data_IF_732099267375
#
_entry.id   IF_732099267375
#
_cell.length_a   1.000
_cell.length_b   1.000
_cell.length_c   1.000
_cell.angle_alpha   90.00
_cell.angle_beta   90.00
_cell.angle_gamma   90.00
#
_symmetry.space_group_name_H-M   'P 1'
#
loop_
_entity.id
_entity.type
_entity.pdbx_description
1 polymer ?
#
# COMPACT_ATOMS: atom_id res chain seq x y z
N UNK A 1 -1.02 -24.20 9.00
CA UNK A 1 -1.80 -23.02 9.89
C UNK A 1 -1.53 -22.12 9.81
N UNK A 2 -2.18 -20.66 9.36
CA UNK A 2 -1.56 -19.35 9.58
C UNK A 2 -1.83 -19.05 10.60
N UNK A 3 -1.40 -18.21 11.21
CA UNK A 3 -1.24 -17.16 12.22
C UNK A 3 -0.96 -15.90 12.14
N UNK A 4 -1.85 -14.75 12.92
CA UNK A 4 -1.72 -13.57 12.37
C UNK A 4 -1.92 -13.10 14.09
N UNK A 5 -1.15 -11.76 14.29
CA UNK A 5 -1.10 -11.09 15.07
C UNK A 5 -0.58 -9.61 15.44
N UNK A 6 -1.00 -9.00 16.04
CA UNK A 6 -0.86 -7.06 15.63
C UNK A 6 -0.68 -7.11 17.22
N UNK A 7 0.97 -6.32 17.81
CA UNK A 7 1.31 -5.66 18.54
C UNK A 7 0.63 -5.01 19.60
N UNK A 8 0.22 -4.62 20.68
CA UNK A 8 -0.08 -3.06 21.12
C UNK A 8 0.69 -2.73 21.67
N UNK A 9 0.61 -1.37 21.76
CA UNK A 9 2.08 -0.25 22.65
C UNK A 9 2.56 -0.16 21.79
N UNK A 10 2.63 0.17 20.63
CA UNK A 10 3.31 0.49 19.37
C UNK A 10 3.33 2.12 19.48
N UNK A 11 4.56 2.58 19.72
CA UNK A 11 4.72 4.11 20.52
C UNK A 11 4.86 5.00 19.17
N UNK A 12 3.90 6.24 19.19
CA UNK A 12 3.92 7.34 18.22
C UNK A 12 5.48 7.85 17.75
N UNK A 13 5.35 7.74 16.18
CA UNK A 13 6.53 7.39 15.44
C UNK A 13 6.85 9.15 15.30
N UNK A 14 7.66 9.47 15.00
CA UNK A 14 8.50 10.76 14.59
C UNK A 14 9.19 10.77 13.81
N UNK A 15 9.43 11.81 13.41
CA UNK A 15 10.90 11.76 12.03
C UNK A 15 12.13 11.34 12.46
N UNK A 16 12.97 11.08 12.16
CA UNK A 16 13.90 10.17 11.92
C UNK A 16 13.79 8.80 12.86
N UNK A 17 12.78 8.21 13.42
CA UNK A 17 12.75 6.96 13.89
C UNK A 17 13.11 5.89 13.04
N UNK A 18 13.74 4.96 14.13
CA UNK A 18 14.25 3.56 13.05
C UNK A 18 13.18 2.72 13.08
N UNK A 19 12.37 2.37 12.06
CA UNK A 19 11.16 1.34 12.04
C UNK A 19 11.84 0.00 12.12
N UNK A 20 12.81 -0.57 11.60
CA UNK A 20 13.54 -1.77 12.13
C UNK A 20 13.40 -2.69 13.12
N UNK A 21 14.11 -1.28 13.79
CA UNK A 21 14.31 -1.22 15.39
C UNK A 21 12.60 -1.71 16.35
N UNK A 22 12.02 -0.53 15.88
CA UNK A 22 10.86 -0.78 16.49
C UNK A 22 10.02 -1.86 16.69
N UNK A 23 10.30 -2.37 15.06
CA UNK A 23 9.15 -3.12 14.56
C UNK A 23 9.94 -4.79 15.12
N UNK A 24 11.12 -5.01 15.66
CA UNK A 24 11.49 -6.08 16.04
C UNK A 24 11.77 -5.43 18.06
N UNK A 25 11.28 -4.59 18.33
CA UNK A 25 10.80 -4.43 19.58
C UNK A 25 9.38 -4.55 19.91
N UNK A 26 8.68 -4.58 18.92
CA UNK A 26 6.69 -4.86 18.67
C UNK A 26 6.81 -6.52 18.90
N UNK A 27 7.66 -7.34 17.73
CA UNK A 27 7.61 -8.90 17.76
C UNK A 27 8.96 -9.16 17.95
N UNK A 28 8.91 -9.30 19.94
CA UNK A 28 9.58 -10.64 20.05
C UNK A 28 10.26 -11.79 19.74
N UNK A 29 8.93 -12.64 19.06
CA UNK A 29 8.62 -13.56 18.60
C UNK A 29 8.90 -13.43 17.35
N UNK A 30 9.22 -12.77 16.38
CA UNK A 30 9.26 -12.42 15.27
C UNK A 30 10.50 -13.52 14.48
N UNK A 31 10.28 -14.40 13.98
CA UNK A 31 10.92 -15.49 13.04
C UNK A 31 11.31 -15.30 11.50
N UNK A 32 12.24 -16.40 11.07
CA UNK A 32 12.67 -16.15 9.59
C UNK A 32 11.08 -16.57 9.32
N UNK A 33 10.97 -16.49 7.85
CA UNK A 33 9.53 -16.85 7.45
C UNK A 33 8.11 -16.39 7.54
N UNK A 34 8.27 -15.44 8.57
CA UNK A 34 7.23 -14.23 9.13
C UNK A 34 7.40 -13.03 7.78
N UNK A 35 5.81 -12.98 7.89
CA UNK A 35 5.86 -11.38 7.04
C UNK A 35 5.19 -10.74 7.97
N UNK A 36 6.24 -9.24 8.08
CA UNK A 36 5.58 -8.17 8.61
C UNK A 36 4.72 -6.88 7.37
N UNK A 37 3.43 -7.15 8.26
CA UNK A 37 2.45 -5.80 7.27
C UNK A 37 2.76 -4.82 8.48
N UNK A 38 3.33 -3.20 7.88
CA UNK A 38 3.43 -1.85 8.23
C UNK A 38 2.43 -1.11 7.11
N UNK A 39 1.60 -0.08 8.17
CA UNK A 39 1.00 0.67 7.99
C UNK A 39 1.67 1.98 7.23
N UNK A 40 1.46 2.39 6.17
CA UNK A 40 2.42 3.56 5.10
C UNK A 40 2.44 4.98 6.58
N UNK A 41 1.15 4.93 7.35
CA UNK A 41 1.56 6.28 8.02
C UNK A 41 3.13 6.18 9.09
N UNK A 42 2.86 5.10 9.58
CA UNK A 42 4.19 5.37 10.21
C UNK A 42 5.63 5.17 9.62
N UNK A 43 5.55 5.35 8.30
CA UNK A 43 6.34 4.76 7.37
C UNK A 43 6.56 6.49 6.98
N UNK A 44 5.96 7.25 6.55
CA UNK A 44 5.68 8.67 6.39
C UNK A 44 6.03 9.26 7.77
N UNK A 45 5.62 9.41 9.02
CA UNK A 45 6.32 10.10 10.14
C UNK A 45 7.58 9.77 10.00
N UNK A 46 8.08 8.82 9.87
CA UNK A 46 9.70 8.31 10.07
C UNK A 46 10.66 8.85 8.76
N UNK A 47 9.94 9.27 7.84
CA UNK A 47 10.53 9.81 6.37
C UNK A 47 10.39 11.11 6.49
N UNK A 48 9.77 11.70 7.57
CA UNK A 48 8.99 13.05 8.00
C UNK A 48 8.61 13.87 6.71
N UNK A 49 7.51 12.66 6.12
CA UNK A 49 6.63 13.24 5.29
C UNK A 49 4.94 14.08 5.43
N UNK A 50 5.28 14.15 7.17
CA UNK A 50 4.54 15.84 7.17
C UNK A 50 4.69 16.64 6.88
N UNK A 51 4.18 17.29 5.94
CA UNK A 51 3.86 18.65 6.05
C UNK A 51 3.01 20.04 5.95
N UNK A 52 3.14 20.99 6.28
CA UNK A 52 2.02 22.19 6.76
C UNK A 52 1.56 22.04 5.21
N UNK A 53 0.56 22.18 5.54
CA UNK A 53 -0.68 22.59 4.51
C UNK A 53 -1.98 23.64 4.87
N UNK A 54 -1.77 24.78 4.53
CA UNK A 54 -2.86 25.66 4.77
C UNK A 54 -3.90 25.24 4.55
N UNK A 55 -3.88 24.76 2.99
CA UNK A 55 -4.99 23.71 1.86
C UNK A 55 -4.47 22.68 1.83
N UNK A 56 -5.08 21.60 1.96
CA UNK A 56 -5.20 20.13 1.84
C UNK A 56 -5.43 19.92 0.58
N UNK A 57 -6.42 20.34 0.02
CA UNK A 57 -6.70 20.63 -1.28
C UNK A 57 -5.41 20.25 -2.31
N UNK A 58 -4.62 21.66 -1.98
CA UNK A 58 -3.32 22.09 -2.97
C UNK A 58 -2.18 20.68 -2.67
N UNK A 59 -2.19 20.15 -1.37
CA UNK A 59 -1.30 19.35 -1.18
C UNK A 59 -1.94 18.22 -1.88
N UNK A 60 -2.86 17.80 -2.48
CA UNK A 60 -3.43 16.81 -3.01
C UNK A 60 -2.73 17.04 -4.51
N UNK A 61 -3.22 18.42 -4.89
CA UNK A 61 -2.36 18.92 -6.55
C UNK A 61 -1.43 18.43 -6.23
N UNK A 62 -0.30 19.18 -5.53
CA UNK A 62 1.18 18.78 -5.91
C UNK A 62 1.60 17.71 -6.13
N UNK A 63 0.65 16.47 -5.13
CA UNK A 63 1.16 15.01 -5.60
C UNK A 63 0.24 14.39 -6.44
N UNK A 64 -0.65 15.01 -7.09
CA UNK A 64 -1.37 14.52 -8.49
C UNK A 64 -0.65 14.46 -9.97
N UNK A 65 -0.50 13.16 -10.42
CA UNK A 65 0.11 13.54 -11.60
C UNK A 65 -0.45 13.33 -12.72
N UNK A 66 -2.49 12.87 -12.49
CA UNK A 66 -3.13 12.92 -13.37
C UNK A 66 -4.63 12.52 -12.67
N UNK A 67 -5.54 13.53 -13.30
CA UNK A 67 -7.06 13.28 -12.34
C UNK A 67 -7.71 12.39 -13.29
N UNK A 68 -8.28 11.35 -12.69
CA UNK A 68 -9.08 10.04 -13.71
C UNK A 68 -10.33 10.20 -13.55
N UNK A 69 -11.22 10.91 -12.53
CA UNK A 69 -12.36 11.59 -12.05
C UNK A 69 -12.84 12.27 -10.99
N UNK A 70 -13.61 13.07 -11.28
CA UNK A 70 -14.19 14.57 -10.29
C UNK A 70 -15.64 13.96 -9.75
N UNK A 71 -15.94 13.59 -8.44
CA UNK A 71 -17.04 13.79 -7.87
C UNK A 71 -17.43 14.82 -7.35
N UNK A 72 -18.52 15.87 -7.45
CA UNK A 72 -19.02 16.82 -6.63
C UNK A 72 -19.63 16.56 -5.45
N UNK A 73 -19.55 17.12 -4.52
CA UNK A 73 -20.39 16.79 -3.40
C UNK A 73 -21.13 17.89 -2.65
N UNK A 74 -22.04 17.71 -2.15
CA UNK A 74 -23.11 18.67 -1.77
C UNK A 74 -22.20 19.27 -0.69
N UNK A 75 -21.76 19.18 0.44
CA UNK A 75 -20.53 20.08 1.28
C UNK A 75 -19.12 19.24 1.65
N UNK A 76 -18.76 20.49 1.32
CA UNK A 76 -16.88 20.67 0.93
C UNK A 76 -16.75 20.47 -0.45
N UNK A 77 -15.36 20.29 -0.44
CA UNK A 77 -14.62 20.31 -1.97
C UNK A 77 -14.97 18.82 -2.63
N UNK A 78 -14.93 18.54 -4.14
CA UNK A 78 -15.42 17.60 -4.71
C UNK A 78 -14.26 16.74 -4.24
N UNK A 79 -14.75 15.51 -4.52
CA UNK A 79 -13.61 14.20 -4.28
C UNK A 79 -13.00 13.99 -5.59
N UNK A 80 -11.50 13.71 -5.83
CA UNK A 80 -10.77 13.83 -6.91
C UNK A 80 -10.48 12.22 -6.55
N UNK A 81 -10.65 11.32 -8.03
CA UNK A 81 -9.67 10.21 -7.98
C UNK A 81 -8.56 10.63 -8.78
N UNK A 82 -7.33 10.74 -8.52
CA UNK A 82 -6.34 10.59 -9.05
C UNK A 82 -5.05 9.46 -9.19
N UNK A 83 -4.54 9.44 -9.90
CA UNK A 83 -3.01 8.92 -10.15
C UNK A 83 -1.95 9.87 -9.12
N UNK A 84 -1.58 9.03 -8.68
CA UNK A 84 -0.15 9.86 -7.62
C UNK A 84 0.73 9.49 -8.53
N UNK A 85 2.33 10.30 -7.95
CA UNK A 85 3.75 10.03 -7.78
C UNK A 85 4.04 8.48 -8.08
N UNK A 86 3.45 7.44 -7.44
CA UNK A 86 3.84 6.43 -7.03
C UNK A 86 2.70 5.33 -8.38
N UNK A 87 2.53 6.20 -9.24
CA UNK A 87 1.33 5.69 -10.07
C UNK A 87 -0.20 5.08 -9.92
N UNK A 88 -0.23 5.17 -8.32
CA UNK A 88 -1.54 4.31 -7.86
C UNK A 88 -2.65 5.24 -8.21
N UNK A 89 -3.88 5.06 -8.62
CA UNK A 89 -5.26 5.83 -8.52
C UNK A 89 -6.14 5.25 -7.15
N UNK A 90 -6.36 6.59 -6.68
CA UNK A 90 -7.01 6.73 -5.48
C UNK A 90 -7.35 7.91 -4.89
N UNK A 91 -8.06 7.92 -3.84
CA UNK A 91 -8.78 9.29 -3.61
C UNK A 91 -7.94 10.15 -3.25
N UNK A 92 -7.52 11.52 -3.31
CA UNK A 92 -7.14 12.28 -2.91
C UNK A 92 -5.18 12.19 -2.99
N UNK A 93 -5.27 11.14 -3.90
CA UNK A 93 -3.85 11.30 -3.80
C UNK A 93 -3.10 10.53 -2.59
N UNK A 94 -3.45 9.99 -1.80
CA UNK A 94 -3.46 9.12 -0.68
C UNK A 94 -2.93 10.34 0.52
N UNK A 95 -3.44 11.66 0.19
CA UNK A 95 -2.93 12.48 0.85
C UNK A 95 -4.03 12.66 2.19
N UNK A 96 -3.17 12.34 3.63
CA UNK A 96 -4.34 11.78 4.81
C UNK A 96 -3.83 13.38 5.68
N UNK A 97 -5.11 13.96 6.43
CA UNK A 97 -4.98 14.97 7.37
C UNK A 97 -5.46 14.14 9.11
N UNK A 98 -5.83 12.83 8.60
CA UNK A 98 -5.86 11.98 10.15
C UNK A 98 -4.91 11.62 10.51
N UNK A 99 -5.13 12.22 12.04
CA UNK A 99 -3.53 11.81 13.10
C UNK A 99 -2.99 12.63 13.03
N UNK A 100 -2.84 13.85 12.57
CA UNK A 100 -1.83 14.60 12.19
C UNK A 100 -2.50 16.11 12.73
N UNK A 101 -0.96 16.90 13.58
CA UNK A 101 -1.37 18.08 13.99
C UNK A 101 -2.16 18.89 12.90
N UNK A 102 -2.93 20.00 13.72
CA UNK A 102 -3.51 20.71 12.71
C UNK A 102 -3.06 21.71 11.94
N UNK A 103 -3.41 22.04 10.69
CA UNK A 103 -3.34 22.40 9.33
C UNK A 103 -1.64 21.78 9.15
N UNK A 104 -2.03 20.52 9.32
CA UNK A 104 -0.46 19.37 8.72
C UNK A 104 -1.30 18.48 8.02
N UNK A 105 -0.65 17.81 6.54
CA UNK A 105 -1.37 16.55 6.10
C UNK A 105 0.30 15.75 6.23
N UNK A 106 -0.47 14.43 5.66
CA UNK A 106 1.03 13.32 5.84
C UNK A 106 0.95 13.19 4.10
N UNK A 107 2.04 12.60 3.78
CA UNK A 107 1.83 12.55 2.21
C UNK A 107 2.60 10.68 2.33
N UNK A 108 2.22 9.98 1.17
CA UNK A 108 2.60 8.44 0.78
C UNK A 108 4.09 8.51 0.98
N UNK A 109 4.61 7.67 1.59
CA UNK A 109 6.54 7.44 1.33
C UNK A 109 6.58 7.86 0.19
N UNK A 110 7.89 8.34 0.14
CA UNK A 110 8.46 8.55 -1.64
C UNK A 110 8.58 7.55 -2.53
N UNK A 111 9.56 6.43 -1.99
CA UNK A 111 9.52 4.91 -2.29
C UNK A 111 9.52 3.43 -1.67
N UNK A 112 7.96 3.38 -1.54
CA UNK A 112 7.75 2.30 -0.49
C UNK A 112 8.22 0.80 -0.66
N UNK A 113 8.51 0.58 -1.87
CA UNK A 113 9.25 -0.58 -2.38
C UNK A 113 10.85 -0.42 -1.43
N UNK A 114 11.35 0.99 -2.39
CA UNK A 114 12.75 0.61 -1.25
C UNK A 114 13.18 0.57 0.16
N UNK A 115 11.72 1.31 0.81
CA UNK A 115 11.48 1.48 2.09
C UNK A 115 11.22 -0.21 2.77
N UNK A 116 10.21 -0.43 2.12
CA UNK A 116 10.51 -1.99 2.75
C UNK A 116 11.78 -2.93 2.23
N UNK A 117 12.52 -2.83 0.81
CA UNK A 117 14.10 -3.32 0.93
C UNK A 117 14.99 -2.96 2.33
N UNK A 118 14.99 -1.98 2.58
CA UNK A 118 15.69 -1.71 3.46
C UNK A 118 15.14 -1.97 5.43
N UNK A 119 13.80 -2.10 5.31
CA UNK A 119 13.44 -2.39 6.94
C UNK A 119 14.15 -4.07 6.62
N UNK A 120 13.83 -5.03 5.61
CA UNK A 120 13.83 -5.96 6.02
C UNK A 120 15.41 -6.56 5.96
N UNK A 121 16.63 -5.92 5.09
CA UNK A 121 17.78 -5.71 5.28
C UNK A 121 18.61 -5.44 6.60
N UNK A 122 17.90 -4.62 7.51
CA UNK A 122 18.31 -4.13 8.56
C UNK A 122 18.17 -5.12 9.28
N UNK A 123 16.62 -5.40 9.98
CA UNK A 123 16.36 -7.19 10.65
C UNK A 123 17.34 -8.39 10.02
N UNK A 124 17.36 -8.40 8.96
CA UNK A 124 18.06 -9.46 8.49
C UNK A 124 19.56 -9.49 9.22
N UNK A 125 20.44 -8.07 8.52
CA UNK A 125 21.40 -7.35 9.50
C UNK A 125 21.76 -7.55 10.73
N UNK A 126 20.65 -7.12 11.64
CA UNK A 126 20.76 -7.45 12.92
C UNK A 126 20.12 -8.71 13.73
N UNK A 127 19.81 -9.51 13.39
CA UNK A 127 19.10 -10.58 13.89
C UNK A 127 19.52 -11.92 13.15
N UNK A 128 19.88 -11.89 11.72
CA UNK A 128 19.87 -12.89 11.23
C UNK A 128 18.28 -13.58 10.39
N UNK A 129 17.16 -12.96 11.06
CA UNK A 129 16.16 -13.09 10.72
C UNK A 129 15.60 -12.76 9.16
N UNK A 130 15.12 -13.94 8.00
CA UNK A 130 14.74 -13.88 6.75
C UNK A 130 13.03 -13.61 6.55
N UNK A 131 12.82 -12.42 6.96
CA UNK A 131 10.97 -11.78 6.77
C UNK A 131 10.77 -11.53 5.54
N UNK A 132 9.83 -11.21 4.92
CA UNK A 132 9.04 -9.96 4.00
C UNK A 132 8.45 -9.25 4.58
N UNK A 133 8.20 -7.40 3.89
CA UNK A 133 7.82 -6.62 4.77
C UNK A 133 7.20 -6.08 3.76
N UNK A 134 5.69 -5.47 3.87
CA UNK A 134 4.95 -5.12 3.09
C UNK A 134 3.89 -3.82 3.60
N UNK A 135 4.55 -2.69 3.26
CA UNK A 135 3.87 -1.72 3.24
C UNK A 135 2.35 -1.38 2.69
N UNK A 136 1.23 -1.34 3.73
CA UNK A 136 -0.03 -1.08 3.34
C UNK A 136 -0.60 0.24 3.51
N UNK A 137 -1.74 0.65 2.63
CA UNK A 137 -2.43 1.88 2.57
C UNK A 137 -3.64 1.73 2.20
N UNK A 138 -4.67 2.71 2.75
CA UNK A 138 -6.13 2.24 2.64
C UNK A 138 -6.56 2.72 1.35
N UNK A 139 -6.99 2.02 0.61
CA UNK A 139 -7.91 2.40 -0.73
C UNK A 139 -9.39 2.03 -0.72
N UNK A 140 -10.27 3.03 -1.80
CA UNK A 140 -11.25 2.23 -1.87
C UNK A 140 -11.37 1.53 -3.14
N UNK A 141 -11.83 0.80 -3.74
CA UNK A 141 -12.39 -0.23 -4.99
C UNK A 141 -13.13 0.38 -5.55
N UNK A 142 -12.80 0.48 -7.36
CA UNK A 142 -13.79 0.68 -8.31
C UNK A 142 -15.18 -0.64 -7.73
N UNK A 143 -16.57 -0.24 -8.19
CA UNK A 143 -17.44 -1.29 -8.29
C UNK A 143 -17.98 -1.91 -6.89
N UNK A 144 -17.33 -1.73 -5.76
CA UNK A 144 -17.88 -1.86 -4.63
C UNK A 144 -17.70 -1.08 -3.65
N UNK A 145 -18.63 -0.82 -2.55
CA UNK A 145 -18.42 -0.26 -1.45
C UNK A 145 -17.11 -0.58 -0.37
N UNK A 146 -16.93 0.53 0.62
CA UNK A 146 -15.88 0.30 1.78
C UNK A 146 -14.61 0.32 1.37
N UNK A 147 -13.93 0.23 2.56
CA UNK A 147 -11.96 0.76 2.03
C UNK A 147 -11.94 -0.51 2.51
N UNK A 148 -10.01 -1.22 1.75
CA UNK A 148 -9.54 -1.54 2.37
C UNK A 148 -8.27 -1.38 2.04
N UNK A 149 -7.09 -2.44 2.85
CA UNK A 149 -5.66 -2.11 2.82
C UNK A 149 -5.39 -2.58 0.96
N UNK A 150 -4.53 -2.16 0.58
CA UNK A 150 -3.52 -2.90 -0.26
C UNK A 150 -2.34 -2.58 0.21
N UNK A 151 -1.27 -3.58 -0.83
CA UNK A 151 0.35 -3.45 -0.78
C UNK A 151 0.42 -1.92 -1.35
N UNK A 152 1.22 -0.77 -0.84
CA UNK A 152 1.80 -0.13 -2.01
C UNK A 152 3.51 0.13 -1.96
N UNK A 153 4.16 -0.74 -1.23
CA UNK A 153 5.29 -0.98 -1.25
C UNK A 153 5.62 -2.64 -0.40
N UNK A 154 6.58 -3.65 -1.24
CA UNK A 154 6.65 -4.74 -0.39
C UNK A 154 8.50 -5.37 -0.75
N UNK A 155 9.12 -6.27 -0.19
CA UNK A 155 10.33 -6.62 -0.32
C UNK A 155 9.97 -7.89 0.34
N UNK A 156 11.42 -9.35 -0.15
CA UNK A 156 10.94 -10.17 0.25
C UNK A 156 10.07 -11.32 0.17
N UNK A 157 9.22 -10.96 -1.24
CA UNK A 157 7.64 -11.41 -1.17
C UNK A 157 7.73 -11.12 -2.68
N UNK A 158 7.09 -12.07 -4.05
CA UNK A 158 6.51 -11.73 -5.34
C UNK A 158 5.06 -11.46 -4.94
N UNK A 159 4.64 -9.92 -5.24
CA UNK A 159 3.32 -9.32 -4.99
C UNK A 159 2.20 -10.04 -5.54
N UNK A 160 2.80 -10.93 -6.70
CA UNK A 160 1.91 -11.47 -7.18
C UNK A 160 2.35 -12.95 -7.40
N UNK A 161 1.30 -13.96 -7.52
CA UNK A 161 1.96 -15.40 -7.68
C UNK A 161 1.24 -16.14 -8.58
N UNK A 162 1.43 -16.24 -10.17
CA UNK A 162 1.39 -16.36 -11.52
C UNK A 162 1.27 -18.19 -11.32
N UNK A 163 -0.46 -18.18 -11.48
CA UNK A 163 -0.53 -19.79 -11.59
C UNK A 163 -1.12 -20.20 -12.77
N UNK A 164 -0.78 -19.34 -14.32
CA UNK A 164 -0.69 -19.82 -15.49
C UNK A 164 0.05 -20.71 -16.01
N UNK A 165 -0.24 -21.58 -16.61
CA UNK A 165 0.35 -23.00 -17.00
C UNK A 165 0.39 -23.84 -15.63
N UNK A 166 -0.26 -24.25 -14.72
CA UNK A 166 -0.66 -24.88 -13.59
C UNK A 166 -2.37 -24.97 -14.12
N UNK A 167 -1.89 -27.10 -13.40
CA UNK A 167 -3.31 -27.42 -13.74
C UNK A 167 -4.49 -27.18 -12.37
N UNK A 168 -5.54 -27.23 -12.29
CA UNK A 168 -6.65 -27.16 -11.65
C UNK A 168 -6.37 -28.83 -10.89
N UNK A 169 -7.49 -29.05 -10.03
CA UNK A 169 -7.86 -30.25 -9.69
C UNK A 169 -8.70 -31.42 -10.58
N UNK A 170 -8.91 -30.69 -11.67
CA UNK A 170 -9.99 -31.15 -12.76
C UNK A 170 -8.86 -31.40 -13.68
N UNK A 171 -7.75 -31.24 -13.44
CA UNK A 171 -6.62 -31.63 -14.90
C UNK A 171 -7.16 -30.33 -16.03
N UNK A 172 -7.62 -29.22 -15.70
CA UNK A 172 -7.25 -28.05 -16.81
C UNK A 172 -6.51 -27.21 -16.15
N UNK A 173 -6.17 -26.75 -17.50
CA UNK A 173 -5.13 -25.67 -17.48
C UNK A 173 -5.53 -24.25 -17.10
N UNK A 174 -4.41 -23.62 -16.23
CA UNK A 174 -4.98 -22.22 -15.08
C UNK A 174 -3.93 -21.12 -16.33
N UNK A 175 -5.15 -20.18 -17.63
CA UNK A 175 -4.25 -19.50 -18.29
C UNK A 175 -4.41 -18.23 -18.08
N UNK A 176 -5.32 -17.92 -16.75
CA UNK A 176 -5.70 -16.23 -16.54
C UNK A 176 -5.33 -16.05 -15.09
N UNK A 177 -5.07 -16.89 -14.42
CA UNK A 177 -4.99 -16.94 -12.82
C UNK A 177 -3.76 -16.73 -12.19
N UNK A 178 -3.49 -14.94 -11.77
CA UNK A 178 -2.62 -14.79 -11.50
C UNK A 178 -3.10 -13.82 -9.98
N UNK A 179 -2.76 -14.04 -8.97
CA UNK A 179 -3.77 -13.71 -7.20
C UNK A 179 -2.42 -12.57 -6.72
N UNK A 180 -3.15 -11.50 -6.56
CA UNK A 180 -2.24 -10.53 -5.78
C UNK A 180 -2.33 -10.45 -4.53
N UNK A 181 -0.99 -11.67 -4.37
CA UNK A 181 -1.14 -11.93 -3.15
C UNK A 181 -0.39 -10.74 -1.95
N UNK A 182 0.04 -9.92 -2.05
CA UNK A 182 0.76 -8.80 -1.80
C UNK A 182 -0.97 -8.18 -0.66
N UNK A 183 -1.50 -7.97 -2.12
CA UNK A 183 -2.61 -6.98 -1.30
C UNK A 183 -3.73 -8.01 -0.43
N UNK A 184 -3.90 -9.77 -0.51
CA UNK A 184 -4.93 -9.96 0.23
C UNK A 184 -3.75 -10.21 1.65
N UNK A 185 -2.63 -10.46 1.83
CA UNK A 185 -2.08 -10.00 2.92
C UNK A 185 -2.35 -8.45 3.63
N UNK A 186 -2.19 -7.94 2.67
CA UNK A 186 -2.29 -6.43 3.05
C UNK A 186 -3.85 -6.32 3.77
N UNK A 187 -5.00 -6.47 3.39
CA UNK A 187 -6.36 -6.80 3.70
C UNK A 187 -6.74 -7.03 4.96
N UNK A 188 -5.89 -8.68 4.82
CA UNK A 188 -6.35 -9.50 6.41
C UNK A 188 -5.93 -9.06 7.48
N UNK A 189 -4.31 -8.47 7.60
CA UNK A 189 -3.89 -7.94 8.30
C UNK A 189 -4.29 -6.27 8.63
N UNK A 190 -4.83 -5.72 8.07
CA UNK A 190 -5.69 -4.88 8.21
C UNK A 190 -6.60 -4.94 9.54
N UNK A 191 -7.46 -6.26 9.28
CA UNK A 191 -8.81 -6.82 10.02
C UNK A 191 -8.02 -6.88 11.41
N UNK A 192 -6.59 -7.18 11.69
CA UNK A 192 -5.92 -6.94 13.40
C UNK A 192 -5.67 -5.44 13.48
N UNK A 193 -4.98 -4.87 12.92
CA UNK A 193 -4.72 -3.42 13.03
C UNK A 193 -5.69 -2.89 13.16
N UNK A 194 -6.60 -2.81 12.66
CA UNK A 194 -7.91 -1.80 12.36
C UNK A 194 -7.42 0.29 12.56
N UNK A 195 -8.76 0.99 12.15
CA UNK A 195 -8.33 2.15 11.86
C UNK A 195 -8.35 3.10 13.19
N UNK A 196 -8.34 2.64 14.26
CA UNK A 196 -8.84 3.20 15.61
C UNK A 196 -8.11 2.38 16.92
N UNK A 197 -7.86 1.14 16.36
CA UNK A 197 -6.77 0.31 17.59
C UNK A 197 -5.70 1.26 18.00
N UNK A 198 -4.58 1.87 17.58
CA UNK A 198 -3.84 2.05 17.27
C UNK A 198 -2.62 1.09 16.91
N UNK A 199 -2.99 -0.09 16.34
CA UNK A 199 -2.15 -1.13 15.57
C UNK A 199 -1.51 -0.78 14.16
N UNK A 200 -0.39 -0.09 13.82
CA UNK A 200 0.68 0.32 12.85
C UNK A 200 1.07 -1.18 12.50
N UNK A 201 1.38 -2.12 12.65
CA UNK A 201 1.95 -3.23 12.80
C UNK A 201 0.75 -4.72 12.78
N UNK A 202 1.29 -5.39 11.77
CA UNK A 202 0.65 -6.93 12.08
C UNK A 202 1.79 -7.89 11.47
N UNK A 203 1.83 -8.97 11.66
CA UNK A 203 2.64 -10.01 11.54
C UNK A 203 1.66 -11.50 11.25
N UNK A 204 2.10 -11.82 10.06
CA UNK A 204 2.00 -13.09 9.48
C UNK A 204 2.90 -14.59 9.70
N UNK A 205 2.36 -15.86 10.20
CA UNK A 205 3.18 -16.88 10.01
C UNK A 205 2.44 -17.72 9.33
N UNK A 206 3.64 -18.91 8.87
CA UNK A 206 2.65 -20.15 7.66
C UNK A 206 2.70 -20.00 6.86
N UNK A 207 3.15 -19.03 6.06
CA UNK A 207 3.06 -18.56 4.61
C UNK A 207 4.54 -18.44 4.07
N UNK A 208 5.30 -18.85 4.83
CA UNK A 208 7.05 -19.08 4.61
C UNK A 208 7.48 -19.34 3.37
N UNK A 209 6.59 -20.63 2.74
CA UNK A 209 6.76 -20.34 1.32
C UNK A 209 6.64 -18.86 0.40
N UNK A 210 6.09 -17.80 0.47
CA UNK A 210 5.81 -17.05 -0.28
C UNK A 210 6.76 -16.06 -0.13
N UNK A 211 7.60 -16.13 1.17
CA UNK A 211 8.97 -15.41 1.88
C UNK A 211 10.30 -15.41 0.94
N UNK A 212 10.89 -14.99 0.35
CA UNK A 212 11.73 -14.88 -0.83
C UNK A 212 13.23 -15.22 -0.22
N UNK A 213 14.77 -15.87 -0.61
CA UNK A 213 15.50 -15.56 0.21
C UNK A 213 16.29 -14.53 0.41
N UNK A 214 17.13 -13.96 0.97
CA UNK A 214 17.59 -13.37 1.59
C UNK A 214 17.82 -11.80 0.85
N UNK A 215 18.88 -12.58 -0.13
CA UNK A 215 19.48 -11.54 -1.37
C UNK A 215 18.52 -11.34 -2.76
N UNK A 216 17.33 -11.95 -2.50
CA UNK A 216 16.48 -11.19 -3.18
C UNK A 216 15.08 -10.45 -3.03
N UNK A 217 14.68 -9.38 -3.46
CA UNK A 217 13.97 -8.32 -2.65
C UNK A 217 12.31 -8.59 -3.54
N UNK A 218 12.33 -9.44 -4.70
CA UNK A 218 11.38 -9.52 -5.45
C UNK A 218 10.72 -8.50 -6.38
N UNK A 219 9.58 -8.29 -6.81
CA UNK A 219 9.46 -7.20 -8.25
C UNK A 219 8.98 -5.53 -7.66
N UNK A 220 8.87 -6.12 -6.36
CA UNK A 220 8.00 -4.61 -5.42
C UNK A 220 6.20 -4.63 -5.42
N UNK A 221 5.66 -3.78 -4.78
CA UNK A 221 4.48 -3.56 -5.14
C UNK A 221 3.94 -2.96 -6.36
N UNK A 222 5.05 -2.09 -7.05
CA UNK A 222 4.74 -1.73 -8.56
C UNK A 222 4.31 -2.25 -9.33
N UNK A 223 4.34 -3.39 -9.44
CA UNK A 223 4.25 -4.68 -10.11
C UNK A 223 2.95 -4.96 -9.98
N UNK A 224 1.72 -4.33 -8.94
CA UNK A 224 0.39 -4.92 -9.16
C UNK A 224 -0.38 -3.48 -9.36
N UNK A 225 0.46 -2.11 -9.99
CA UNK A 225 -0.22 -0.90 -10.50
C UNK A 225 -0.33 -1.36 -12.07
N UNK A 226 -1.48 -1.21 -12.89
CA UNK A 226 -1.57 -1.16 -13.88
C UNK A 226 -1.74 0.25 -14.57
N UNK A 227 -0.63 0.48 -15.35
CA UNK A 227 -0.40 1.92 -15.92
C UNK A 227 -0.96 2.14 -17.32
N UNK A 228 -1.59 3.26 -17.32
CA UNK A 228 -1.67 4.31 -18.61
C UNK A 228 -2.79 3.10 -19.83
N UNK A 229 -2.34 3.07 -20.67
CA UNK A 229 -3.63 2.17 -21.37
C UNK A 229 -3.47 0.90 -21.29
N UNK A 230 -3.07 -0.35 -20.25
CA UNK A 230 -2.85 -1.29 -19.43
C UNK A 230 -4.18 -1.31 -18.82
N UNK A 231 -4.86 -0.19 -18.38
CA UNK A 231 -5.77 -0.25 -17.26
C UNK A 231 -7.01 0.39 -18.16
N UNK A 232 -7.78 -0.65 -18.27
CA UNK A 232 -9.58 -0.25 -19.25
C UNK A 232 -10.32 0.79 -18.01
N UNK A 233 -9.93 1.14 -17.15
CA UNK A 233 -10.81 2.33 -16.40
C UNK A 233 -10.05 3.62 -15.83
N UNK A 234 -8.69 3.81 -17.36
CA UNK A 234 -8.15 5.15 -17.18
C UNK A 234 -8.42 6.48 -16.96
N UNK A 235 -9.72 6.52 -17.40
CA UNK A 235 -10.58 7.34 -17.10
C UNK A 235 -11.85 7.61 -16.62
N UNK A 236 -12.60 8.31 -15.88
CA UNK A 236 -13.75 8.06 -15.15
C UNK A 236 -15.15 8.74 -16.59
N UNK A 237 -16.04 7.97 -16.71
CA UNK A 237 -16.77 8.36 -17.21
C UNK A 237 -17.40 9.74 -17.78
N UNK A 238 -17.53 10.89 -17.05
CA UNK A 238 -17.43 12.25 -17.74
C UNK A 238 -16.79 12.83 -17.79
N UNK A 239 -15.25 12.30 -18.05
CA UNK A 239 -13.63 12.66 -18.36
C UNK A 239 -13.42 12.33 -19.35
N UNK A 240 -13.93 11.26 -19.98
CA UNK A 240 -13.99 9.92 -21.08
C UNK A 240 -15.03 10.68 -22.21
N UNK A 241 -15.89 10.90 -21.79
CA UNK A 241 -17.15 11.63 -22.84
C UNK A 241 -16.84 13.02 -23.20
N UNK A 242 -16.10 14.04 -22.19
CA UNK A 242 -15.57 14.84 -22.57
C UNK A 242 -14.95 15.20 -23.54
N UNK A 243 -13.96 14.96 -23.14
CA UNK A 243 -12.52 14.49 -24.04
C UNK A 243 -13.17 14.02 -25.78
N UNK A 244 -13.93 12.96 -25.73
CA UNK A 244 -14.77 12.85 -26.85
C UNK A 244 -15.48 13.46 -27.77
N UNK A 245 -16.20 14.25 -26.57
CA UNK A 245 -16.80 15.34 -27.71
C UNK A 245 -15.80 16.70 -27.94
N UNK A 246 -14.87 16.83 -27.08
CA UNK A 246 -13.79 18.26 -27.51
C UNK A 246 -13.30 17.07 -28.91
N UNK A 247 -12.59 16.11 -29.22
CA UNK A 247 -11.90 15.49 -29.99
C UNK A 247 -12.99 15.41 -31.52
N UNK A 248 -14.14 15.29 -31.15
CA UNK A 248 -15.37 15.12 -32.27
C UNK A 248 -15.34 16.87 -33.04
N UNK A 249 -14.84 17.92 -32.35
CA UNK A 249 -15.27 19.21 -32.58
C UNK A 249 -14.04 19.41 -33.33
N UNK A 250 -12.82 19.36 -33.56
CA UNK A 250 -11.73 19.26 -34.35
C UNK A 250 -12.31 19.15 -35.70
#
# INVERSE_FOLDING_TARGET
MITMWAPDGVPEVQAGDNLPRLILEAFPALASGDIVSVTSKIVSKAQGRIVRAQDREQAITDETVRVVATRTRPDGPPLRIVENRLGLVMAAAGVDASNTRDGTVLLLPKDPDATAAAIRQEIFQHTGLNVAVIITDTSGRPWRAGLTDIAIGCAGIEPLDDLRGQTDTAGKELNVTVTAVADELAAATELLKGKTAGKPLAAVRGMDHLVLPPNSHGAGAKALVRLGETDMFSQGTAEAYARGYADAGQ
#
